data_IF_286595237428
#
_entry.id   IF_286595237428
#
_cell.length_a   1.000
_cell.length_b   1.000
_cell.length_c   1.000
_cell.angle_alpha   90.00
_cell.angle_beta   90.00
_cell.angle_gamma   90.00
#
_symmetry.space_group_name_H-M   'P 1'
#
loop_
_entity.id
_entity.type
_entity.pdbx_description
1 polymer ?
#
# COMPACT_ATOMS: atom_id res chain seq x y z
N UNK A 1 -13.30 19.50 -29.21
CA UNK A 1 -11.99 19.65 -27.89
C UNK A 1 -11.32 18.92 -27.73
N UNK A 2 -10.05 18.91 -28.89
CA UNK A 2 -9.26 17.63 -27.97
C UNK A 2 -8.67 17.47 -26.34
N UNK A 3 -8.50 16.10 -26.13
CA UNK A 3 -8.31 16.35 -24.76
C UNK A 3 -6.12 15.94 -25.28
N UNK A 4 -5.77 16.64 -24.63
CA UNK A 4 -4.23 16.44 -24.66
C UNK A 4 -3.99 15.40 -23.97
N UNK A 5 -3.25 14.17 -25.33
CA UNK A 5 -2.36 13.63 -25.32
C UNK A 5 -1.10 13.55 -23.85
N UNK A 6 -2.17 12.63 -22.92
CA UNK A 6 -1.49 12.45 -21.63
C UNK A 6 0.21 11.36 -21.76
N UNK A 7 0.92 12.44 -22.61
CA UNK A 7 2.40 11.64 -22.39
C UNK A 7 2.88 11.40 -21.19
N UNK A 8 3.37 10.46 -21.02
CA UNK A 8 3.81 9.66 -19.58
C UNK A 8 5.06 10.75 -18.46
N UNK A 9 4.85 11.43 -17.33
CA UNK A 9 5.42 10.85 -15.83
C UNK A 9 4.74 11.59 -15.02
N UNK A 10 5.45 10.32 -14.47
CA UNK A 10 5.34 10.66 -12.64
C UNK A 10 4.16 12.16 -11.67
N UNK A 11 2.62 11.42 -12.15
CA UNK A 11 1.77 12.15 -11.03
C UNK A 11 1.15 11.19 -10.38
N UNK A 12 1.98 11.70 -8.63
CA UNK A 12 1.50 10.77 -7.29
C UNK A 12 0.03 11.25 -7.85
N UNK A 13 -0.86 10.37 -6.61
CA UNK A 13 -2.17 10.63 -6.62
C UNK A 13 -2.05 11.99 -5.29
N UNK A 14 -3.25 12.44 -5.44
CA UNK A 14 -3.31 13.63 -4.68
C UNK A 14 -3.99 12.77 -2.73
N UNK A 15 -3.67 13.87 -1.93
CA UNK A 15 -3.66 13.22 -0.65
C UNK A 15 -5.80 12.97 -0.59
N UNK A 16 -5.99 13.88 -1.53
CA UNK A 16 -7.89 13.23 -1.40
C UNK A 16 -8.34 11.96 -1.95
N UNK A 17 -6.97 11.97 -2.81
CA UNK A 17 -7.41 10.39 -4.00
C UNK A 17 -6.66 8.90 -2.95
N UNK A 18 -5.65 9.27 -2.25
CA UNK A 18 -5.05 8.34 -0.97
C UNK A 18 -6.21 8.50 0.07
N UNK A 19 -6.56 8.92 0.55
CA UNK A 19 -7.32 8.97 1.40
C UNK A 19 -8.80 8.47 0.91
N UNK A 20 -9.48 8.42 -0.41
CA UNK A 20 -10.51 7.66 -0.53
C UNK A 20 -10.35 5.94 -0.83
N UNK A 21 -9.22 5.92 -1.25
CA UNK A 21 -8.49 4.44 -1.52
C UNK A 21 -8.63 3.71 -0.14
N UNK A 22 -7.90 4.38 0.89
CA UNK A 22 -7.51 4.17 2.21
C UNK A 22 -9.08 3.89 2.75
N UNK A 23 -9.72 4.94 2.83
CA UNK A 23 -11.33 4.32 3.17
C UNK A 23 -12.02 3.20 2.76
N UNK A 24 -11.95 3.04 1.27
CA UNK A 24 -12.35 2.12 0.42
C UNK A 24 -11.81 0.69 0.91
N UNK A 25 -10.37 0.57 1.37
CA UNK A 25 -9.83 -0.57 1.92
C UNK A 25 -10.27 -1.27 3.01
N UNK A 26 -10.25 0.06 4.31
CA UNK A 26 -10.86 -0.07 5.69
C UNK A 26 -12.22 -0.26 5.15
N UNK A 27 -13.27 0.02 4.35
CA UNK A 27 -14.72 -0.78 4.32
C UNK A 27 -14.77 -1.82 3.86
N UNK A 28 -13.74 -2.51 2.89
CA UNK A 28 -13.67 -4.01 2.63
C UNK A 28 -13.35 -4.75 4.00
N UNK A 29 -11.92 -4.30 4.29
CA UNK A 29 -10.90 -5.23 5.51
C UNK A 29 -12.27 -5.74 6.42
N UNK A 30 -13.03 -4.72 6.98
CA UNK A 30 -13.77 -4.64 8.28
C UNK A 30 -15.02 -5.59 7.64
N UNK A 31 -15.51 -5.75 6.36
CA UNK A 31 -16.82 -6.65 6.01
C UNK A 31 -15.58 -8.06 5.96
N UNK A 32 -16.84 -8.82 6.87
CA UNK A 32 -16.40 -10.39 6.98
C UNK A 32 -16.16 -11.08 5.69
N UNK A 33 -15.16 -11.94 5.13
CA UNK A 33 -14.41 -12.56 3.51
C UNK A 33 -13.64 -11.44 2.94
N UNK A 34 -14.15 -10.45 3.27
CA UNK A 34 -13.63 -9.42 2.50
C UNK A 34 -12.13 -8.70 1.98
N UNK A 35 -11.52 -9.48 2.25
CA UNK A 35 -10.08 -9.31 2.65
C UNK A 35 -9.28 -10.73 2.09
N UNK A 36 -8.16 -11.06 1.22
CA UNK A 36 -7.59 -11.61 0.47
C UNK A 36 -6.14 -11.37 0.85
N UNK A 37 -4.86 -12.42 1.93
CA UNK A 37 -3.73 -11.97 1.43
C UNK A 37 -2.98 -12.89 0.61
N UNK A 38 -2.51 -12.81 -0.52
CA UNK A 38 -1.34 -13.47 -1.45
C UNK A 38 -0.40 -14.08 -0.76
N UNK A 39 -1.03 -15.69 -0.80
CA UNK A 39 0.31 -16.23 0.02
C UNK A 39 1.51 -16.79 -0.78
N UNK A 40 2.36 -15.95 -1.17
CA UNK A 40 3.77 -16.02 -1.91
C UNK A 40 4.49 -15.99 -1.16
N UNK A 41 6.00 -16.66 -1.63
CA UNK A 41 7.11 -16.92 -1.19
C UNK A 41 7.52 -15.42 -0.05
N UNK A 42 7.61 -14.49 -0.68
CA UNK A 42 8.24 -13.34 -0.20
C UNK A 42 7.24 -12.68 0.85
N UNK A 43 6.08 -13.04 0.79
CA UNK A 43 5.01 -12.35 1.65
C UNK A 43 5.08 -13.48 3.04
N UNK A 44 5.39 -14.96 2.71
CA UNK A 44 5.25 -15.65 4.12
C UNK A 44 6.93 -15.48 4.33
N UNK A 45 7.75 -15.22 3.66
CA UNK A 45 9.25 -15.01 4.30
C UNK A 45 8.89 -13.62 5.06
N UNK A 46 8.40 -12.85 4.50
CA UNK A 46 8.54 -11.28 5.21
C UNK A 46 7.53 -11.14 6.32
N UNK A 47 6.54 -11.71 6.31
CA UNK A 47 5.63 -12.04 7.61
C UNK A 47 6.83 -12.57 8.71
N UNK A 48 7.42 -14.20 8.49
CA UNK A 48 8.43 -14.44 9.29
C UNK A 48 9.11 -13.86 9.98
N UNK A 49 9.89 -13.03 8.60
CA UNK A 49 10.87 -12.38 9.35
C UNK A 49 10.66 -10.90 10.36
N UNK A 50 9.21 -10.60 10.19
CA UNK A 50 8.65 -9.24 10.96
C UNK A 50 8.24 -10.05 11.96
N UNK A 51 8.19 -11.45 12.26
CA UNK A 51 7.17 -12.19 13.74
C UNK A 51 5.78 -11.63 13.13
N UNK A 52 5.34 -11.41 12.07
CA UNK A 52 4.04 -11.35 11.73
C UNK A 52 3.10 -12.47 11.72
N UNK A 53 2.03 -12.47 11.79
CA UNK A 53 0.56 -12.97 11.69
C UNK A 53 -0.35 -12.16 10.03
N UNK A 54 -0.51 -12.71 9.41
CA UNK A 54 -1.57 -12.34 8.55
C UNK A 54 -2.47 -11.33 9.22
N UNK A 55 -3.32 -12.08 10.47
CA UNK A 55 -4.15 -10.45 11.25
C UNK A 55 -3.58 -9.32 11.50
N UNK A 56 -2.08 -9.58 12.16
CA UNK A 56 -1.23 -8.41 12.38
C UNK A 56 -0.87 -7.42 11.50
N UNK A 57 -0.65 -7.99 10.10
CA UNK A 57 -0.40 -7.40 8.20
C UNK A 57 -1.83 -6.94 8.55
N UNK A 58 -2.65 -7.36 8.43
CA UNK A 58 -4.53 -7.04 8.13
C UNK A 58 -4.46 -5.36 9.45
N UNK A 59 -3.63 -5.45 10.99
CA UNK A 59 -3.93 -4.34 11.08
C UNK A 59 -3.28 -3.26 11.01
N UNK A 60 -2.13 -3.17 10.47
CA UNK A 60 -0.98 -2.42 10.00
C UNK A 60 -1.70 -2.21 8.44
N UNK A 61 -2.40 -2.81 7.56
CA UNK A 61 -3.05 -2.28 6.85
C UNK A 61 -4.33 -1.33 6.87
N UNK A 62 -5.05 -1.22 7.82
CA UNK A 62 -6.16 -0.62 8.61
C UNK A 62 -5.54 0.77 9.13
N UNK A 63 -3.91 0.71 9.38
CA UNK A 63 -3.50 1.91 9.69
C UNK A 63 -2.53 2.60 9.47
N UNK A 64 -3.40 2.04 7.98
CA UNK A 64 -1.68 3.07 6.84
C UNK A 64 -2.56 4.47 6.93
N UNK A 65 -1.97 5.38 6.24
CA UNK A 65 -2.30 7.03 6.03
C UNK A 65 -1.42 7.31 5.28
N UNK A 66 -2.29 8.17 4.46
CA UNK A 66 -1.65 9.45 3.18
C UNK A 66 -0.21 9.49 3.11
N UNK A 67 0.68 9.81 4.56
CA UNK A 67 2.07 9.74 4.77
C UNK A 67 2.83 8.26 4.15
N UNK A 68 2.17 6.91 4.39
CA UNK A 68 2.74 5.76 3.93
C UNK A 68 2.55 5.76 2.31
N UNK A 69 1.83 6.52 1.87
CA UNK A 69 1.95 6.55 0.42
C UNK A 69 3.11 6.74 -0.12
N UNK A 70 3.44 6.03 -1.27
CA UNK A 70 4.34 5.61 -1.84
C UNK A 70 4.14 5.94 -3.87
N UNK A 71 3.32 5.00 -4.19
CA UNK A 71 2.71 5.14 -5.32
C UNK A 71 1.43 4.68 -5.68
N UNK A 72 0.88 5.47 -6.91
CA UNK A 72 -0.34 4.78 -6.83
C UNK A 72 -1.58 5.78 -7.85
N UNK A 73 -2.44 5.64 -8.63
CA UNK A 73 -3.10 4.58 -9.10
C UNK A 73 -2.11 3.64 -9.88
N UNK A 74 -1.55 2.64 -9.96
CA UNK A 74 -0.65 2.12 -10.79
C UNK A 74 -1.22 0.75 -11.48
N UNK A 75 -1.50 0.59 -13.08
CA UNK A 75 -1.91 -0.31 -13.53
C UNK A 75 -1.41 -1.61 -13.07
N UNK A 76 -2.32 -2.62 -12.62
CA UNK A 76 -2.15 -3.89 -12.03
C UNK A 76 -1.29 -4.96 -13.35
N UNK A 77 -0.04 -5.10 -13.93
CA UNK A 77 0.65 -5.72 -14.72
C UNK A 77 0.46 -7.48 -14.41
N UNK A 78 -0.30 -7.84 -13.79
CA UNK A 78 -0.64 -9.22 -13.10
C UNK A 78 -2.26 -9.37 -13.53
N UNK A 79 -2.75 -8.50 -13.55
CA UNK A 79 -4.65 -8.69 -14.05
C UNK A 79 -5.14 -7.58 -14.10
N UNK A 80 -6.30 -7.04 -14.08
CA UNK A 80 -7.08 -6.06 -14.08
C UNK A 80 -7.47 -5.24 -12.92
N UNK A 81 -7.32 -3.78 -13.52
CA UNK A 81 -7.89 -3.03 -12.96
C UNK A 81 -6.06 -2.10 -11.92
N UNK A 82 -6.12 -1.27 -10.77
CA UNK A 82 -4.93 -0.35 -10.30
C UNK A 82 -4.73 -1.26 -9.19
N UNK A 83 -3.80 -0.80 -8.65
CA UNK A 83 -2.59 -1.08 -7.80
C UNK A 83 -1.86 -0.01 -6.72
N UNK A 84 -1.82 0.13 -5.75
CA UNK A 84 -1.21 1.14 -4.70
C UNK A 84 -0.13 0.48 -3.76
N UNK A 85 0.83 1.22 -3.84
CA UNK A 85 2.15 0.83 -2.97
C UNK A 85 2.12 2.36 -1.81
N UNK A 86 2.42 1.35 -0.78
CA UNK A 86 2.66 1.96 0.33
C UNK A 86 4.29 1.43 1.28
N UNK A 87 5.14 2.43 1.34
CA UNK A 87 5.95 2.06 2.58
C UNK A 87 5.47 2.61 4.01
N UNK A 88 5.40 1.59 5.13
CA UNK A 88 5.11 1.92 6.39
C UNK A 88 6.39 1.72 7.24
N UNK A 89 6.64 2.58 8.40
CA UNK A 89 7.47 1.94 9.36
C UNK A 89 7.14 1.30 10.38
N UNK A 90 7.00 0.43 10.64
CA UNK A 90 7.12 -0.72 11.87
C UNK A 90 7.80 -0.82 12.27
N UNK A 91 7.84 -0.16 13.59
CA UNK A 91 9.03 -0.24 14.68
C UNK A 91 10.03 -0.24 14.38
N UNK A 92 10.60 0.87 13.62
CA UNK A 92 11.93 1.29 12.83
C UNK A 92 12.11 0.20 11.19
N UNK A 93 11.33 -0.53 10.98
CA UNK A 93 11.65 -1.50 9.93
C UNK A 93 10.46 -0.94 8.77
N UNK A 94 11.32 -0.22 7.64
CA UNK A 94 10.28 0.06 6.44
C UNK A 94 9.86 -1.33 6.15
N UNK A 95 8.42 -1.25 5.82
CA UNK A 95 7.89 -2.63 4.85
C UNK A 95 6.70 -1.79 3.71
N UNK A 96 7.05 -2.71 2.92
CA UNK A 96 6.31 -2.45 1.24
C UNK A 96 5.28 -3.12 1.37
N UNK A 97 4.15 -2.47 0.88
CA UNK A 97 2.59 -3.09 1.05
C UNK A 97 2.10 -2.58 -0.52
N UNK A 98 1.78 -3.46 -0.93
CA UNK A 98 1.08 -3.59 -2.18
C UNK A 98 -0.51 -4.21 -2.06
N UNK A 99 -1.69 -3.34 -2.43
CA UNK A 99 -2.93 -2.95 -2.29
C UNK A 99 -3.50 -2.80 -3.51
N UNK A 100 -4.94 -4.03 -3.76
CA UNK A 100 -5.68 -3.10 -4.48
C UNK A 100 -7.05 -3.53 -4.14
N UNK A 101 -8.36 -3.11 -4.64
CA UNK A 101 -9.59 -3.40 -4.10
C UNK A 101 -9.75 -4.05 -5.81
N UNK A 102 -10.72 -5.40 -5.61
CA UNK A 102 -11.18 -5.90 -6.48
C UNK A 102 -12.91 -5.94 -5.63
N UNK A 103 -13.43 -6.51 -6.90
CA UNK A 103 -15.45 -6.44 -6.74
C UNK A 103 -15.34 -7.89 -5.94
N UNK A 104 -14.50 -9.02 -5.69
CA UNK A 104 -15.18 -9.94 -5.58
C UNK A 104 -14.69 -10.58 -4.37
N UNK A 105 -13.26 -10.33 -4.10
CA UNK A 105 -12.48 -10.83 -2.97
C UNK A 105 -12.24 -9.53 -2.11
N UNK A 106 -12.57 -8.22 -2.76
CA UNK A 106 -12.39 -6.66 -1.72
C UNK A 106 -10.94 -6.41 -1.74
N UNK A 107 -10.86 -6.24 -0.29
CA UNK A 107 -9.13 -6.10 0.02
C UNK A 107 -8.47 -7.42 -0.96
N UNK A 108 -7.37 -7.14 -1.75
CA UNK A 108 -6.14 -7.62 -1.54
C UNK A 108 -4.63 -6.75 -1.49
N UNK A 109 -4.27 -7.58 0.04
CA UNK A 109 -2.66 -7.83 0.26
C UNK A 109 -2.09 -8.52 -1.08
N UNK A 110 -1.22 -8.12 -1.95
CA UNK A 110 -0.72 -8.74 -2.98
C UNK A 110 0.88 -8.85 -2.51
N UNK A 111 1.81 -7.65 -1.58
CA UNK A 111 3.15 -7.71 -1.21
C UNK A 111 2.84 -7.47 0.21
N UNK A 112 3.55 -7.53 1.01
CA UNK A 112 3.61 -7.31 2.33
C UNK A 112 5.30 -8.10 3.03
N UNK A 113 5.96 -7.53 2.84
CA UNK A 113 7.81 -7.33 3.27
C UNK A 113 8.36 -6.10 3.10
N UNK A 114 9.68 -6.59 4.45
CA UNK A 114 10.95 -5.28 4.36
C UNK A 114 10.89 -4.62 3.07
N UNK A 115 10.77 -3.70 2.63
CA UNK A 115 11.76 -2.80 1.96
C UNK A 115 12.99 -2.23 1.51
N UNK A 116 13.40 -2.40 0.33
CA UNK A 116 15.06 -2.27 0.19
C UNK A 116 15.03 -0.95 -0.34
N UNK A 117 13.92 -0.09 -0.63
CA UNK A 117 13.72 0.89 -1.81
C UNK A 117 14.47 1.26 -3.09
N UNK A 118 14.24 1.80 -4.20
CA UNK A 118 13.89 2.77 -4.24
C UNK A 118 12.89 3.42 -3.60
N UNK A 119 12.26 4.07 -2.37
CA UNK A 119 11.15 5.11 -2.39
C UNK A 119 10.84 6.01 -2.42
N UNK A 120 9.50 6.66 -2.77
CA UNK A 120 9.57 8.77 -2.93
C UNK A 120 8.98 9.06 -2.11
N UNK A 121 7.80 8.25 -1.29
CA UNK A 121 7.23 8.77 0.07
C UNK A 121 6.89 10.22 -0.05
N UNK A 122 6.01 10.78 -1.14
CA UNK A 122 5.98 12.03 -1.50
C UNK A 122 4.91 12.91 -0.64
N UNK A 123 4.30 12.12 0.67
CA UNK A 123 3.95 13.14 1.86
C UNK A 123 4.39 12.73 2.85
N UNK A 124 5.29 12.08 3.30
CA UNK A 124 6.20 11.65 3.98
C UNK A 124 6.83 12.90 4.32
N UNK A 125 6.85 13.48 5.77
CA UNK A 125 7.91 14.75 6.51
C UNK A 125 9.04 13.56 6.49
N UNK A 126 9.77 14.55 6.07
CA UNK A 126 11.82 14.37 6.90
C UNK A 126 11.91 14.70 8.25
N UNK A 127 11.86 13.48 9.14
CA UNK A 127 12.04 13.68 10.59
C UNK A 127 13.27 14.72 10.56
N UNK A 128 13.22 15.92 11.47
CA UNK A 128 14.35 16.16 11.49
C UNK A 128 14.67 15.23 12.91
N UNK A 129 15.69 14.39 12.98
CA UNK A 129 16.11 13.84 14.04
C UNK A 129 16.49 14.88 15.00
N UNK A 130 15.75 15.27 15.82
CA UNK A 130 16.97 15.98 17.36
C UNK A 130 17.20 14.86 18.37
N UNK A 131 18.44 15.03 17.97
CA UNK A 131 19.52 14.10 18.25
C UNK A 131 19.83 15.28 19.84
N UNK A 132 19.43 14.44 20.66
CA UNK A 132 19.43 14.75 22.27
C UNK A 132 20.89 14.16 22.49
#
# INVERSE_FOLDING_TARGET
MSRPDRTGFDYAASIQEVNAFLRQVRAEVNTPGRFDFIPRKANLDGLARLGFTVGAAKNEILSLTYRDYDRGPLADHSGEGVVWEFIKDIDGTLVYIKLKVDSDRGCVCMSFHESNGPYTLPYRESSCREDD
#
